data_IF_520913625952
#
_entry.id   IF_520913625952
#
_cell.length_a   1.000
_cell.length_b   1.000
_cell.length_c   1.000
_cell.angle_alpha   90.00
_cell.angle_beta   90.00
_cell.angle_gamma   90.00
#
_symmetry.space_group_name_H-M   'P 1'
#
loop_
_entity.id
_entity.type
_entity.pdbx_description
1 polymer ?
#
# COMPACT_ATOMS: atom_id res chain seq x y z
N UNK A 1 9.13 3.70 -18.12
CA UNK A 1 7.76 3.06 -18.23
C UNK A 1 7.47 2.85 -16.79
N UNK A 2 6.31 3.83 -16.66
CA UNK A 2 6.54 3.56 -15.20
C UNK A 2 5.21 2.22 -14.59
N UNK A 3 5.55 1.73 -13.58
CA UNK A 3 5.04 0.32 -13.54
C UNK A 3 3.27 0.74 -13.85
N UNK A 4 2.11 -0.41 -13.84
CA UNK A 4 1.04 0.07 -13.24
C UNK A 4 0.29 -0.80 -12.57
N UNK A 5 1.11 -0.31 -11.03
CA UNK A 5 0.60 -0.53 -9.83
C UNK A 5 0.31 0.47 -9.02
N UNK A 6 -0.27 0.86 -7.89
CA UNK A 6 -0.62 1.79 -6.76
C UNK A 6 0.67 1.72 -6.30
N UNK A 7 0.95 2.93 -5.41
CA UNK A 7 1.59 3.22 -4.56
C UNK A 7 0.85 3.89 -3.35
N UNK A 8 1.55 3.80 -2.29
CA UNK A 8 1.37 4.64 -1.17
C UNK A 8 2.75 4.69 -0.62
N UNK A 9 3.42 6.30 -0.45
CA UNK A 9 4.34 6.99 -0.30
C UNK A 9 4.83 7.81 1.05
N UNK A 10 4.88 7.01 1.87
CA UNK A 10 5.06 7.20 3.28
C UNK A 10 6.46 7.52 4.03
N UNK A 11 6.20 8.40 4.81
CA UNK A 11 7.57 9.07 5.60
C UNK A 11 7.58 8.72 6.68
N UNK A 12 8.16 7.30 6.59
CA UNK A 12 8.30 6.35 7.88
C UNK A 12 9.21 5.18 7.81
N UNK A 13 9.83 4.58 9.05
CA UNK A 13 10.61 3.69 8.76
C UNK A 13 9.43 2.17 8.04
N UNK A 14 9.93 0.89 7.77
CA UNK A 14 9.40 0.00 7.11
C UNK A 14 8.27 -0.60 8.39
N UNK A 15 9.34 -1.10 9.76
CA UNK A 15 8.92 -1.06 11.00
C UNK A 15 7.39 -0.88 11.47
N UNK A 16 7.70 0.69 11.41
CA UNK A 16 6.37 1.65 12.03
C UNK A 16 5.11 1.63 10.50
N UNK A 17 5.56 1.21 9.72
CA UNK A 17 4.56 0.77 8.51
C UNK A 17 3.68 0.06 8.85
N UNK A 18 4.55 -1.51 9.12
CA UNK A 18 4.34 -2.72 9.13
C UNK A 18 3.23 -2.67 10.28
N UNK A 19 3.70 -2.28 11.66
CA UNK A 19 2.62 -2.08 12.69
C UNK A 19 1.27 -1.30 12.11
N UNK A 20 1.41 -0.34 11.72
CA UNK A 20 0.07 0.41 11.74
C UNK A 20 -0.96 -0.88 9.98
N UNK A 21 -0.12 -0.95 9.34
CA UNK A 21 -0.38 -1.79 8.59
C UNK A 21 -1.21 -3.24 9.21
N UNK A 22 -0.63 -3.72 10.33
CA UNK A 22 -1.19 -4.28 11.08
C UNK A 22 -2.75 -4.33 12.04
N UNK A 23 -2.38 -3.15 12.45
CA UNK A 23 -3.53 -1.93 13.11
C UNK A 23 -4.59 -1.58 12.37
N UNK A 24 -4.53 -1.53 11.45
CA UNK A 24 -5.52 -0.85 10.21
C UNK A 24 -6.03 -2.48 9.55
N UNK A 25 -5.28 -3.66 9.09
CA UNK A 25 -6.36 -4.42 8.55
C UNK A 25 -6.95 -5.67 9.20
N UNK A 26 -5.94 -5.42 11.18
CA UNK A 26 -6.86 -6.15 12.35
C UNK A 26 -8.42 -5.61 12.15
N UNK A 27 -8.23 -4.41 12.23
CA UNK A 27 -9.65 -3.50 12.30
C UNK A 27 -10.89 -3.87 10.95
N UNK A 28 -10.42 -4.58 10.08
CA UNK A 28 -11.20 -5.26 8.79
C UNK A 28 -11.16 -6.86 9.15
N UNK A 29 -10.43 -7.55 9.88
CA UNK A 29 -10.83 -9.01 10.23
C UNK A 29 -9.85 -9.53 9.92
N UNK A 30 -8.46 -8.57 8.76
CA UNK A 30 -7.33 -9.47 8.68
C UNK A 30 -5.87 -9.85 9.10
N UNK A 31 -5.15 -10.51 9.62
CA UNK A 31 -4.69 -11.18 9.90
C UNK A 31 -3.36 -11.27 9.40
N UNK A 32 -1.90 -11.36 9.63
CA UNK A 32 -0.50 -11.08 8.65
C UNK A 32 -0.43 -12.13 8.47
N UNK A 33 -0.57 -13.13 7.57
CA UNK A 33 0.03 -14.36 7.70
C UNK A 33 1.51 -14.66 7.14
N UNK A 34 1.94 -13.76 6.06
CA UNK A 34 3.43 -13.93 5.93
C UNK A 34 4.36 -12.96 6.00
N UNK A 35 5.54 -12.57 6.16
CA UNK A 35 6.63 -11.87 5.63
C UNK A 35 7.54 -12.05 5.21
N UNK A 36 8.30 -11.67 4.17
CA UNK A 36 9.29 -12.28 2.94
C UNK A 36 10.39 -11.16 2.88
N UNK A 37 11.04 -11.46 2.87
CA UNK A 37 12.22 -10.55 1.71
C UNK A 37 12.72 -11.21 0.48
N UNK A 38 11.94 -10.43 -0.29
CA UNK A 38 12.38 -10.58 -2.28
C UNK A 38 13.74 -9.48 -2.75
N UNK A 39 14.02 -10.19 -3.58
CA UNK A 39 15.11 -9.11 -5.07
C UNK A 39 14.57 -10.00 -5.80
N UNK A 40 13.29 -9.67 -6.19
CA UNK A 40 12.77 -9.93 -7.51
C UNK A 40 11.36 -9.09 -8.13
N UNK A 41 11.01 -9.25 -9.12
CA UNK A 41 9.78 -8.80 -9.79
C UNK A 41 8.72 -9.21 -8.78
N UNK A 42 8.16 -8.22 -8.41
CA UNK A 42 6.51 -8.51 -7.40
C UNK A 42 5.55 -8.01 -8.43
N UNK A 43 5.58 -7.41 -9.41
CA UNK A 43 4.16 -7.11 -10.24
C UNK A 43 3.41 -8.19 -10.16
N UNK A 44 3.71 -9.59 -9.96
CA UNK A 44 2.69 -10.52 -9.95
C UNK A 44 1.96 -10.92 -8.81
N UNK A 45 2.44 -10.75 -7.66
CA UNK A 45 1.88 -10.33 -6.55
C UNK A 45 0.80 -9.38 -6.29
N UNK A 46 1.09 -8.35 -6.84
CA UNK A 46 0.00 -7.16 -6.80
C UNK A 46 -0.94 -7.37 -7.89
N UNK A 47 -0.91 -8.36 -8.58
CA UNK A 47 -2.09 -8.29 -10.04
C UNK A 47 -2.82 -9.60 -9.68
N UNK A 48 -2.54 -10.72 -8.48
CA UNK A 48 -3.46 -11.79 -8.31
C UNK A 48 -4.65 -11.46 -7.22
N UNK A 49 -5.91 -11.69 -8.18
CA UNK A 49 -7.10 -11.11 -7.34
C UNK A 49 -7.32 -11.88 -6.24
N UNK A 50 -8.01 -11.24 -5.19
CA UNK A 50 -8.51 -12.17 -4.16
C UNK A 50 -7.32 -11.93 -2.69
N UNK A 51 -7.77 -13.24 -2.02
CA UNK A 51 -6.27 -13.80 -0.89
C UNK A 51 -5.64 -14.66 -0.88
N UNK A 52 -4.37 -14.09 -0.60
CA UNK A 52 -3.65 -13.38 0.05
C UNK A 52 -3.28 -11.80 -0.52
N UNK A 53 -4.24 -11.02 0.31
CA UNK A 53 -3.36 -9.26 0.20
C UNK A 53 -2.15 -9.22 0.33
N UNK A 54 -1.72 -8.70 -0.87
CA UNK A 54 -0.16 -8.11 -1.01
C UNK A 54 0.41 -6.86 -0.31
N UNK A 55 1.16 -6.81 0.38
CA UNK A 55 1.93 -5.26 0.65
C UNK A 55 3.32 -5.31 0.21
N UNK A 56 4.13 -4.88 -0.57
CA UNK A 56 5.64 -4.94 -0.60
C UNK A 56 5.85 -2.96 -0.57
N UNK A 57 6.89 -3.27 1.06
CA UNK A 57 7.83 -2.36 1.06
C UNK A 57 9.13 -2.12 0.50
N UNK A 58 9.24 -1.00 -0.13
CA UNK A 58 10.52 -0.97 -0.50
C UNK A 58 11.72 -0.72 0.52
N UNK A 59 12.98 -0.69 0.24
CA UNK A 59 14.03 0.23 1.03
C UNK A 59 13.61 1.51 1.21
N UNK A 60 14.14 2.53 2.06
CA UNK A 60 13.74 4.02 2.38
C UNK A 60 14.22 4.87 1.39
N UNK A 61 14.37 5.89 0.67
CA UNK A 61 15.20 6.62 -0.06
C UNK A 61 14.36 8.20 0.16
N UNK A 62 15.96 8.34 1.07
CA UNK A 62 15.30 10.32 1.00
C UNK A 62 13.65 10.45 2.52
N UNK A 63 14.43 9.62 3.27
CA UNK A 63 13.22 9.74 4.36
C UNK A 63 11.79 8.99 4.19
N UNK A 64 11.60 8.31 2.83
CA UNK A 64 10.51 8.29 1.92
C UNK A 64 10.55 6.30 1.41
N UNK A 65 9.33 5.77 1.86
CA UNK A 65 9.11 4.70 1.50
C UNK A 65 8.11 4.35 0.88
N UNK A 66 8.08 3.66 -0.50
CA UNK A 66 7.18 2.94 -1.02
C UNK A 66 6.41 1.64 -0.59
N UNK A 67 4.99 1.68 -0.68
CA UNK A 67 4.48 0.72 -0.06
C UNK A 67 3.25 0.09 -1.33
N UNK A 68 3.62 -0.14 -2.07
CA UNK A 68 2.66 -1.25 -3.16
C UNK A 68 1.92 -2.22 -2.86
N UNK A 69 0.76 -2.05 -3.19
CA UNK A 69 -0.76 -2.71 -2.66
C UNK A 69 -1.40 -3.17 -3.74
N UNK A 70 -1.67 -4.91 -3.74
CA UNK A 70 -2.48 -5.44 -4.28
C UNK A 70 -4.51 -4.86 -3.67
N UNK A 71 -4.56 -3.87 -3.65
CA UNK A 71 -5.98 -3.55 -3.03
C UNK A 71 -6.72 -2.93 -4.44
N UNK A 72 -8.00 -2.86 -4.31
CA UNK A 72 -8.92 -2.49 -5.00
C UNK A 72 -8.99 -0.84 -5.07
N UNK A 73 -8.55 0.01 -5.91
CA UNK A 73 -8.87 1.55 -5.58
C UNK A 73 -9.63 2.24 -4.59
N UNK A 74 -10.81 1.93 -4.18
CA UNK A 74 -11.54 2.37 -2.85
C UNK A 74 -10.72 2.27 -1.54
N UNK A 75 -10.53 0.74 -1.73
CA UNK A 75 -9.91 0.61 -0.33
C UNK A 75 -8.07 0.82 -0.24
N UNK A 76 -7.54 0.83 -1.44
CA UNK A 76 -6.29 1.53 -1.07
C UNK A 76 -6.67 3.18 -0.36
N UNK A 77 -7.40 3.96 -0.58
CA UNK A 77 -7.87 5.20 0.16
C UNK A 77 -8.12 4.93 1.20
N UNK A 78 -8.59 3.77 1.74
CA UNK A 78 -9.11 3.69 2.92
C UNK A 78 -7.99 3.75 4.16
N UNK A 79 -7.08 2.75 2.90
CA UNK A 79 -5.57 2.17 3.90
C UNK A 79 -4.66 3.48 4.23
N UNK A 80 -4.69 4.16 3.07
CA UNK A 80 -3.82 5.50 2.93
C UNK A 80 -4.17 6.63 3.81
N UNK A 81 -5.50 6.95 4.20
CA UNK A 81 -6.06 6.90 4.72
C UNK A 81 -5.89 6.96 6.66
N UNK A 82 -5.97 5.80 6.94
CA UNK A 82 -5.84 5.19 8.48
C UNK A 82 -4.18 5.36 8.37
N UNK A 83 -3.70 4.65 7.64
CA UNK A 83 -2.08 4.99 7.92
C UNK A 83 -1.28 6.50 8.11
N UNK A 84 -2.13 7.41 7.26
CA UNK A 84 -1.50 8.69 7.83
C UNK A 84 -1.93 9.53 9.09
N UNK A 85 -3.18 9.27 9.72
CA UNK A 85 -3.63 9.15 10.91
C UNK A 85 -2.65 8.56 12.01
N UNK A 86 -2.49 7.41 11.54
CA UNK A 86 -2.11 6.42 13.02
C UNK A 86 -0.50 6.64 12.55
N UNK A 87 0.10 7.20 11.98
CA UNK A 87 1.28 7.30 11.50
C UNK A 87 1.66 9.07 12.02
N UNK A 88 0.72 9.71 11.93
CA UNK A 88 0.78 10.72 11.92
C UNK A 88 2.05 11.30 11.78
N UNK A 89 2.56 11.20 10.21
CA UNK A 89 3.34 11.36 9.72
C UNK A 89 2.32 11.69 8.06
N UNK A 90 3.13 12.56 7.20
CA UNK A 90 3.35 12.57 6.08
C UNK A 90 2.86 11.54 5.35
N UNK A 91 1.48 11.01 4.56
CA UNK A 91 1.95 10.22 3.57
C UNK A 91 0.85 10.61 2.30
N UNK A 92 1.92 10.08 1.29
CA UNK A 92 0.99 10.59 -0.17
C UNK A 92 0.65 9.09 -1.38
N UNK A 93 -0.60 8.92 -1.03
CA UNK A 93 -1.50 7.96 -2.07
C UNK A 93 -0.75 8.35 -3.85
N UNK A 94 -0.37 7.75 -4.65
CA UNK A 94 -0.15 7.74 -6.27
C UNK A 94 -0.71 6.58 -6.47
N UNK A 95 -1.40 6.67 -7.34
CA UNK A 95 -1.64 5.34 -8.65
C UNK A 95 -1.37 6.05 -9.81
N UNK A 96 -0.45 5.01 -10.28
CA UNK A 96 0.07 4.78 -11.74
C UNK A 96 -0.74 3.49 -12.54
N UNK A 97 -1.69 3.99 -12.87
CA UNK A 97 -2.43 2.87 -13.65
C UNK A 97 -2.89 3.75 -15.26
N UNK A 98 -1.89 3.49 -16.09
CA UNK A 98 -1.91 3.12 -17.45
C UNK A 98 -3.28 2.70 -18.20
N UNK A 99 -4.01 1.82 -17.64
CA UNK A 99 -5.13 1.43 -18.09
C UNK A 99 -6.81 1.81 -17.63
N UNK A 100 -6.56 2.25 -16.46
CA UNK A 100 -7.55 2.97 -15.68
C UNK A 100 -7.81 4.54 -15.60
N UNK A 101 -6.56 5.14 -16.12
CA UNK A 101 -6.31 6.39 -16.22
C UNK A 101 -5.68 7.31 -14.78
N UNK A 102 -4.83 8.62 -14.92
CA UNK A 102 -3.63 8.71 -13.96
C UNK A 102 -4.93 9.74 -12.78
N UNK A 103 -4.93 9.41 -11.31
CA UNK A 103 -5.96 9.88 -10.58
C UNK A 103 -4.95 9.43 -9.26
N UNK A 104 -5.13 10.23 -7.92
CA UNK A 104 -5.27 11.38 -7.66
C UNK A 104 -4.62 11.98 -6.00
N UNK A 105 -4.18 13.15 -5.92
CA UNK A 105 -3.62 13.52 -4.48
C UNK A 105 -3.75 13.42 -3.22
N UNK A 106 -3.46 13.38 -1.81
CA UNK A 106 -3.89 13.79 -0.59
C UNK A 106 -1.93 13.97 0.07
N UNK A 107 -2.44 14.96 0.91
CA UNK A 107 -1.40 15.19 1.40
C UNK A 107 -1.70 16.11 2.25
N UNK A 108 -0.09 16.37 3.50
CA UNK A 108 -0.54 16.26 4.88
C UNK A 108 0.70 17.10 5.53
N UNK A 109 0.82 18.41 5.65
CA UNK A 109 2.14 19.30 6.06
C UNK A 109 1.51 19.62 7.85
N UNK A 110 0.21 19.78 7.99
CA UNK A 110 -0.52 20.43 9.40
C UNK A 110 -0.87 19.23 10.21
N UNK A 111 -1.24 17.77 9.97
CA UNK A 111 -2.20 17.47 10.73
C UNK A 111 -4.05 17.15 10.08
N UNK A 112 -4.10 17.69 9.38
CA UNK A 112 -5.64 17.94 8.83
C UNK A 112 -5.62 16.83 7.49
N UNK A 113 -6.49 16.72 7.31
CA UNK A 113 -7.33 16.21 5.95
C UNK A 113 -7.51 16.98 4.73
N UNK A 114 -6.86 17.43 3.85
CA UNK A 114 -7.30 18.16 2.89
C UNK A 114 -6.99 17.40 1.55
N UNK A 115 -8.00 17.30 0.74
CA UNK A 115 -8.60 17.25 -0.56
C UNK A 115 -7.73 17.94 -1.36
N UNK A 116 -6.57 17.39 -1.53
CA UNK A 116 -6.21 18.46 -3.10
C UNK A 116 -6.43 17.83 -4.35
N UNK A 117 -6.69 16.78 -4.46
CA UNK A 117 -7.41 15.87 -5.67
C UNK A 117 -7.67 14.77 -5.41
N UNK A 118 -9.41 15.00 -4.63
CA UNK A 118 -10.26 14.10 -4.51
C UNK A 118 -10.71 13.74 -6.18
N UNK A 119 -11.28 12.79 -6.57
CA UNK A 119 -12.61 13.23 -7.61
C UNK A 119 -14.02 13.28 -6.88
N UNK A 120 -13.28 14.82 -6.90
CA UNK A 120 -14.79 15.39 -6.29
C UNK A 120 -15.64 15.75 -7.82
N UNK A 121 -17.00 16.33 -7.78
CA UNK A 121 -17.28 16.29 -9.32
C UNK A 121 -16.88 17.98 -9.46
N UNK A 122 -16.10 18.13 -10.57
CA UNK A 122 -15.47 19.38 -11.15
C UNK A 122 -13.71 19.21 -11.15
N UNK A 123 -13.31 18.43 -9.96
CA UNK A 123 -12.16 18.81 -10.08
C UNK A 123 -11.29 17.61 -11.55
N UNK A 124 -10.09 18.35 -11.83
CA UNK A 124 -9.39 17.70 -12.80
C UNK A 124 -7.87 16.90 -12.31
N UNK A 125 -8.09 15.76 -13.15
CA UNK A 125 -7.55 14.72 -12.34
C UNK A 125 -5.66 14.67 -13.25
N UNK A 126 -4.53 14.82 -12.10
CA UNK A 126 -3.10 15.30 -12.37
C UNK A 126 -2.53 14.17 -13.37
N UNK A 127 -1.75 14.69 -15.06
CA UNK A 127 -1.30 13.76 -15.75
C UNK A 127 -0.38 13.26 -15.10
N UNK A 128 0.42 12.32 -15.49
CA UNK A 128 1.63 11.79 -15.19
C UNK A 128 3.06 12.68 -14.81
N UNK A 129 3.09 14.06 -16.25
CA UNK A 129 3.66 15.23 -15.70
C UNK A 129 3.43 15.89 -14.75
N UNK A 130 2.32 15.75 -14.38
CA UNK A 130 1.61 16.98 -13.16
C UNK A 130 2.23 16.09 -11.81
N UNK A 131 2.20 14.60 -11.89
CA UNK A 131 2.27 13.79 -10.97
C UNK A 131 3.70 13.90 -10.14
N UNK A 132 4.57 13.67 -11.66
CA UNK A 132 6.03 13.62 -11.43
C UNK A 132 6.42 14.95 -10.29
N UNK A 133 6.01 16.39 -11.16
CA UNK A 133 6.30 17.28 -10.59
C UNK A 133 6.19 17.60 -9.29
N UNK A 134 5.20 17.39 -8.93
CA UNK A 134 4.91 17.66 -7.24
C UNK A 134 4.91 16.54 -6.60
N UNK A 135 5.85 15.42 -7.28
CA UNK A 135 6.30 14.53 -6.30
C UNK A 135 8.19 15.03 -5.78
N UNK A 136 8.34 15.54 -7.07
CA UNK A 136 9.80 16.15 -6.67
C UNK A 136 9.41 17.67 -6.28
N UNK A 137 8.66 18.38 -6.13
CA UNK A 137 8.43 19.35 -5.61
C UNK A 137 8.62 19.02 -3.81
N UNK A 138 8.02 17.91 -3.37
CA UNK A 138 7.80 17.24 -2.20
C UNK A 138 9.20 16.33 -1.45
N UNK A 139 10.20 16.67 -2.41
CA UNK A 139 11.19 15.47 -2.12
C UNK A 139 11.13 14.07 -2.56
N UNK A 140 9.96 13.64 -2.86
CA UNK A 140 10.06 12.18 -3.57
C UNK A 140 11.22 12.08 -4.02
N UNK A 141 11.54 11.12 -4.05
CA UNK A 141 13.21 10.26 -5.10
C UNK A 141 11.74 9.71 -6.00
N UNK A 142 12.22 9.90 -7.68
CA UNK A 142 11.57 9.45 -8.67
C UNK A 142 11.69 8.06 -8.88
N UNK A 143 13.06 7.87 -8.26
CA UNK A 143 13.55 5.94 -8.26
C UNK A 143 12.62 4.94 -7.15
N UNK A 144 11.91 5.93 -6.26
CA UNK A 144 10.83 5.15 -5.12
C UNK A 144 9.83 4.27 -6.28
N UNK A 145 9.17 4.79 -6.75
CA UNK A 145 8.27 4.81 -7.70
C UNK A 145 8.19 4.21 -9.30
N UNK A 146 9.38 4.19 -9.67
CA UNK A 146 9.91 3.27 -10.91
C UNK A 146 11.16 2.70 -10.62
N UNK A 147 10.70 1.41 -10.23
CA UNK A 147 11.81 -0.07 -9.72
C UNK A 147 13.02 -0.42 -10.62
N UNK A 148 11.76 -0.04 -12.14
CA UNK A 148 12.56 -1.06 -13.15
C UNK A 148 14.00 -0.42 -13.69
N UNK A 149 13.89 1.26 -13.22
CA UNK A 149 15.22 2.04 -13.94
C UNK A 149 16.30 1.58 -13.28
N UNK A 150 15.99 1.24 -11.80
CA UNK A 150 17.55 0.93 -10.41
C UNK A 150 16.82 -0.34 -9.85
N UNK A 151 15.98 -1.29 -9.55
CA UNK A 151 15.65 -2.02 -8.90
C UNK A 151 15.58 -3.24 -8.92
N UNK A 152 15.69 -3.94 -9.35
CA UNK A 152 16.07 -5.54 -9.47
C UNK A 152 16.97 -5.84 -8.15
N UNK A 153 17.80 -5.46 -7.89
CA UNK A 153 18.80 -5.84 -6.67
C UNK A 153 18.62 -5.77 -5.30
N UNK A 154 17.69 -4.44 -5.32
CA UNK A 154 17.07 -3.62 -3.49
C UNK A 154 16.17 -5.17 -3.23
N UNK A 155 16.43 -5.40 -1.86
CA UNK A 155 15.41 -6.20 -1.13
C UNK A 155 14.32 -5.42 -0.52
N UNK A 156 12.97 -6.07 -1.11
CA UNK A 156 11.68 -5.16 -0.26
C UNK A 156 10.74 -6.39 0.59
N UNK A 157 10.21 -6.06 1.48
CA UNK A 157 9.78 -7.08 2.48
C UNK A 157 8.00 -6.87 1.56
N UNK A 158 8.13 -8.15 1.83
CA UNK A 158 6.26 -8.67 1.39
C UNK A 158 5.62 -8.91 2.50
N UNK A 159 4.24 -8.17 2.79
CA UNK A 159 3.34 -8.61 3.71
C UNK A 159 2.14 -9.22 3.13
N UNK A 160 2.10 -10.48 3.49
CA UNK A 160 0.62 -11.50 2.76
C UNK A 160 -0.42 -11.26 4.43
N UNK A 161 -1.48 -11.28 4.00
CA UNK A 161 -2.62 -10.37 4.37
C UNK A 161 -3.80 -11.60 4.14
N UNK A 162 -4.68 -12.23 5.10
CA UNK A 162 -5.78 -12.91 4.98
C UNK A 162 -6.62 -12.90 5.78
N UNK A 163 -8.10 -13.07 5.86
CA UNK A 163 -8.83 -13.19 6.81
C UNK A 163 -8.71 -14.00 7.96
N UNK A 164 -8.72 -13.89 9.21
CA UNK A 164 -8.89 -14.89 10.13
C UNK A 164 -9.77 -16.40 9.98
N UNK A 165 -9.18 -17.37 9.28
CA UNK A 165 -10.04 -18.06 9.35
C UNK A 165 -10.10 -18.59 10.98
N UNK A 166 -11.66 -18.28 11.35
CA UNK A 166 -12.94 -18.84 12.28
C UNK A 166 -11.48 -20.38 12.51
N UNK A 167 -11.13 -21.01 13.60
CA UNK A 167 -11.27 -22.15 13.70
C UNK A 167 -12.08 -22.47 14.30
N UNK A 168 -13.01 -23.08 13.28
CA UNK A 168 -14.05 -24.33 13.77
C UNK A 168 -13.77 -25.69 14.76
N UNK A 169 -13.41 -25.43 15.86
CA UNK A 169 -12.73 -26.70 16.60
C UNK A 169 -13.70 -27.77 15.90
N UNK A 170 -12.86 -29.16 15.84
CA UNK A 170 -13.44 -30.49 15.49
C UNK A 170 -14.41 -30.69 16.65
N UNK A 171 -15.80 -31.06 16.37
CA UNK A 171 -16.63 -31.22 17.22
C UNK A 171 -16.64 -32.89 17.60
N UNK A 172 -15.24 -32.99 17.55
CA UNK A 172 -14.73 -35.29 17.94
C UNK A 172 -15.31 -34.82 19.94
N UNK A 173 -16.43 -34.94 19.95
CA UNK A 173 -16.89 -35.87 21.34
C UNK A 173 -18.52 -36.69 21.19
N UNK A 174 -17.98 -37.96 20.45
CA UNK A 174 -18.85 -38.76 20.82
C UNK A 174 -18.27 -39.28 21.47
N UNK A 175 -19.81 -39.80 22.19
CA UNK A 175 -19.86 -40.37 23.74
C UNK A 175 -20.29 -42.00 22.73
N UNK A 176 -19.63 -43.38 22.75
CA UNK A 176 -20.09 -44.54 22.22
C UNK A 176 -20.74 -44.96 23.54
N UNK A 177 -21.97 -44.69 23.44
CA UNK A 177 -23.05 -46.03 24.10
C UNK A 177 -22.93 -47.26 24.10
N UNK A 178 -22.50 -48.74 24.83
CA UNK A 178 -22.29 -50.16 24.85
C UNK A 178 -24.14 -50.24 24.90
#
# INVERSE_FOLDING_TARGET
MSRNESVILIKALPGTVTSALDEVLASQGLVRAATRAIRADFTPLLNEPGEPLAFVLSEPQAEWLACWTSLALDAEWEVAETLARGLQQPVLCAIFAADRGMFAYRYWEDGDLRAEAVPLPGASALNEPGLLAELCHRGVPLALIDDLTNGWTREHIVLGYMHEVAHSAPNGADPITT
#
